data_IF_732092500512
#
_entry.id   IF_732092500512
#
_cell.length_a   1.000
_cell.length_b   1.000
_cell.length_c   1.000
_cell.angle_alpha   90.00
_cell.angle_beta   90.00
_cell.angle_gamma   90.00
#
_symmetry.space_group_name_H-M   'P 1'
#
loop_
_entity.id
_entity.type
_entity.pdbx_description
1 polymer ?
#
# COMPACT_ATOMS: atom_id res chain seq x y z
N UNK A 1 -7.61 -11.22 -13.62
CA UNK A 1 -6.74 -10.36 -14.16
C UNK A 1 -5.45 -10.89 -14.72
N UNK A 2 -5.43 -10.60 -15.90
CA UNK A 2 -3.71 -10.95 -16.16
C UNK A 2 -2.48 -10.13 -16.29
N UNK A 3 -1.59 -10.73 -15.95
CA UNK A 3 -0.23 -9.70 -15.70
C UNK A 3 0.01 -9.00 -16.43
N UNK A 4 -0.49 -8.94 -17.48
CA UNK A 4 -0.33 -7.81 -18.56
C UNK A 4 -0.96 -6.51 -18.51
N UNK A 5 -2.43 -6.67 -17.90
CA UNK A 5 -3.47 -5.71 -17.25
C UNK A 5 -2.92 -4.91 -16.33
N UNK A 6 -2.41 -5.73 -15.03
CA UNK A 6 -1.63 -5.01 -14.32
C UNK A 6 -0.79 -4.54 -14.60
N UNK A 7 0.55 -4.76 -14.78
CA UNK A 7 1.93 -3.98 -15.77
C UNK A 7 1.06 -2.74 -17.05
N UNK A 8 0.21 -2.95 -17.36
CA UNK A 8 -0.17 -1.33 -18.23
C UNK A 8 -1.12 -1.01 -17.37
N UNK A 9 -1.84 -0.93 -16.25
CA UNK A 9 -2.10 -0.14 -15.28
C UNK A 9 -1.50 0.18 -14.39
N UNK A 10 -0.62 -0.01 -14.07
CA UNK A 10 0.80 0.59 -13.34
C UNK A 10 1.54 1.47 -14.45
N UNK A 11 1.66 1.09 -15.58
CA UNK A 11 2.34 1.79 -16.59
C UNK A 11 1.53 3.19 -16.91
N UNK A 12 0.00 3.20 -16.91
CA UNK A 12 -0.37 3.90 -16.96
C UNK A 12 -0.91 5.54 -16.06
N UNK A 13 -0.77 4.43 -14.88
CA UNK A 13 -1.10 5.29 -13.51
C UNK A 13 0.73 6.11 -13.50
N UNK A 14 1.66 5.65 -13.91
CA UNK A 14 2.96 6.27 -13.91
C UNK A 14 3.59 7.06 -14.92
N UNK A 15 2.59 7.09 -16.64
CA UNK A 15 2.65 7.70 -17.28
C UNK A 15 1.68 9.21 -17.07
N UNK A 16 0.72 8.96 -15.89
CA UNK A 16 0.13 10.41 -15.93
C UNK A 16 0.99 11.02 -14.82
N UNK A 17 1.85 10.47 -14.24
CA UNK A 17 3.25 11.25 -13.10
C UNK A 17 4.02 12.00 -13.66
N UNK A 18 4.44 11.38 -15.53
CA UNK A 18 5.61 11.69 -16.23
C UNK A 18 5.68 13.49 -15.97
N UNK A 19 4.89 14.54 -15.82
CA UNK A 19 5.21 15.92 -15.86
C UNK A 19 6.37 16.55 -15.41
N UNK A 20 6.86 15.62 -14.45
CA UNK A 20 7.93 16.23 -13.56
C UNK A 20 8.89 14.80 -13.16
N UNK A 21 9.26 13.80 -13.54
CA UNK A 21 10.29 13.39 -13.53
C UNK A 21 11.05 12.43 -14.50
N UNK A 22 12.69 12.37 -14.23
CA UNK A 22 13.68 12.60 -14.94
C UNK A 22 13.42 11.05 -15.27
N UNK A 23 13.84 10.39 -16.42
CA UNK A 23 14.27 9.17 -16.84
C UNK A 23 14.88 7.85 -16.15
N UNK A 24 15.76 8.76 -15.46
CA UNK A 24 16.65 8.13 -14.40
C UNK A 24 15.86 7.62 -13.19
N UNK A 25 15.14 8.48 -12.48
CA UNK A 25 14.25 8.34 -11.41
C UNK A 25 13.06 7.10 -11.74
N UNK A 26 12.42 6.58 -12.57
CA UNK A 26 11.88 5.97 -12.79
C UNK A 26 11.76 4.23 -12.38
N UNK A 27 13.09 4.01 -12.68
CA UNK A 27 13.52 2.20 -12.00
C UNK A 27 13.24 2.77 -10.48
N UNK A 28 14.00 3.58 -9.75
CA UNK A 28 13.76 3.94 -8.08
C UNK A 28 11.72 4.45 -7.32
N UNK A 29 11.65 5.15 -8.56
CA UNK A 29 9.60 4.82 -8.59
C UNK A 29 9.29 3.66 -8.26
N UNK A 30 9.27 3.14 -9.54
CA UNK A 30 8.69 1.48 -10.16
C UNK A 30 9.13 0.32 -8.56
N UNK A 31 10.70 0.44 -8.22
CA UNK A 31 11.16 -0.03 -7.12
C UNK A 31 10.04 -0.12 -5.98
N UNK A 32 9.93 1.55 -5.64
CA UNK A 32 9.19 1.52 -4.65
C UNK A 32 7.49 1.06 -4.75
N UNK A 33 7.15 1.32 -5.69
CA UNK A 33 5.73 0.28 -6.19
C UNK A 33 5.68 -0.76 -6.05
N UNK A 34 6.26 -1.61 -6.85
CA UNK A 34 6.60 -3.00 -6.01
C UNK A 34 6.89 -3.39 -4.80
N UNK A 35 8.18 -2.63 -3.90
CA UNK A 35 7.75 -2.68 -2.67
C UNK A 35 6.28 -2.36 -2.05
N UNK A 36 5.82 -1.34 -1.94
CA UNK A 36 4.47 -1.07 -1.40
C UNK A 36 3.58 -2.12 -1.58
N UNK A 37 3.33 -2.54 -2.93
CA UNK A 37 2.68 -3.91 -3.20
C UNK A 37 3.21 -5.03 -2.79
N UNK A 38 4.09 -5.39 -2.05
CA UNK A 38 4.77 -6.32 -1.71
C UNK A 38 4.19 -5.95 -0.28
N UNK A 39 4.57 -5.08 0.57
CA UNK A 39 3.89 -4.64 1.88
C UNK A 39 2.63 -5.49 2.61
N UNK A 40 1.45 -4.75 0.97
CA UNK A 40 0.56 -4.64 1.05
C UNK A 40 -0.23 -5.98 0.92
N UNK A 41 0.38 -6.84 0.08
CA UNK A 41 -0.14 -7.90 0.06
C UNK A 41 0.18 -9.30 1.07
N UNK A 42 1.39 -8.56 2.10
CA UNK A 42 1.46 -9.40 3.20
C UNK A 42 0.76 -8.89 4.16
N UNK A 43 0.54 -7.89 4.73
CA UNK A 43 -0.26 -7.41 5.78
C UNK A 43 -1.87 -7.94 5.17
N UNK A 44 -2.54 -8.36 4.43
CA UNK A 44 -3.89 -8.95 3.32
C UNK A 44 -3.41 -10.04 3.99
N UNK A 45 -2.48 -10.91 3.33
CA UNK A 45 -2.25 -12.13 3.67
C UNK A 45 -2.11 -12.99 5.27
N UNK A 46 -1.34 -12.09 5.99
CA UNK A 46 -1.48 -11.85 7.16
C UNK A 46 -2.48 -12.06 8.11
N UNK A 47 -3.39 -10.84 7.59
CA UNK A 47 -5.21 -10.86 8.62
C UNK A 47 -5.74 -11.99 8.34
N UNK A 48 -5.36 -12.57 6.91
CA UNK A 48 -6.66 -13.27 6.41
C UNK A 48 -6.65 -14.44 7.45
N UNK A 49 -4.88 -14.86 7.42
CA UNK A 49 -4.42 -16.24 7.79
C UNK A 49 -5.11 -16.30 9.45
N UNK A 50 -5.32 -15.34 10.18
CA UNK A 50 -6.11 -14.95 11.36
C UNK A 50 -7.20 -14.92 11.29
N UNK A 51 -7.65 -14.75 10.42
CA UNK A 51 -9.16 -15.51 10.09
C UNK A 51 -10.45 -14.62 9.66
N UNK A 52 -9.56 -13.09 9.27
CA UNK A 52 -10.81 -11.64 8.63
C UNK A 52 -11.15 -12.21 7.43
N UNK A 53 -11.93 -11.96 7.35
CA UNK A 53 -13.35 -12.14 5.95
C UNK A 53 -12.56 -11.18 5.52
N UNK A 54 -12.65 -11.00 3.75
CA UNK A 54 -12.98 -10.02 2.73
C UNK A 54 -13.94 -9.22 3.16
N UNK A 55 -14.74 -9.30 4.11
CA UNK A 55 -15.54 -7.45 4.53
C UNK A 55 -14.81 -7.16 5.80
N UNK A 56 -14.17 -7.73 6.64
CA UNK A 56 -13.59 -7.06 7.30
C UNK A 56 -12.47 -6.54 7.08
N UNK A 57 -11.54 -7.03 6.18
CA UNK A 57 -10.90 -6.39 5.63
C UNK A 57 -11.02 -4.94 5.06
N UNK A 58 -12.27 -4.66 4.40
CA UNK A 58 -12.73 -3.75 4.14
C UNK A 58 -12.85 -2.73 5.29
N UNK A 59 -12.94 -3.23 6.33
CA UNK A 59 -13.41 -1.99 7.54
C UNK A 59 -11.70 -1.93 8.52
N UNK A 60 -10.49 -2.53 7.56
CA UNK A 60 -9.45 -2.20 8.06
C UNK A 60 -9.27 -0.28 8.09
N UNK A 61 -9.40 0.01 9.01
CA UNK A 61 -8.98 1.68 9.53
C UNK A 61 -7.62 1.78 10.75
N UNK A 62 -7.59 3.06 10.18
CA UNK A 62 -6.94 3.76 11.76
C UNK A 62 -7.54 3.72 13.33
N UNK A 63 -8.68 3.73 12.85
CA UNK A 63 -9.61 4.16 14.27
C UNK A 63 -9.76 2.74 15.07
N UNK A 64 -9.50 1.65 14.34
CA UNK A 64 -9.36 0.27 15.17
C UNK A 64 -7.86 0.18 15.79
N UNK A 65 -7.34 0.77 17.24
CA UNK A 65 -6.24 0.92 17.92
C UNK A 65 -5.71 -0.38 18.18
N UNK A 66 -6.63 -1.11 18.73
CA UNK A 66 -6.24 -2.94 18.71
C UNK A 66 -5.46 -3.78 17.43
N UNK A 67 -6.41 -3.13 16.64
CA UNK A 67 -5.87 -3.90 15.26
C UNK A 67 -4.94 -3.29 14.77
N UNK A 68 -4.75 -2.19 15.09
CA UNK A 68 -3.31 -1.40 13.88
C UNK A 68 -2.78 -1.75 15.17
N UNK A 69 -2.39 -1.89 16.17
CA UNK A 69 -1.12 -2.40 17.42
C UNK A 69 -0.98 -3.93 17.06
N UNK A 70 -1.68 -4.54 17.03
CA UNK A 70 -1.88 -6.09 17.12
C UNK A 70 -1.01 -6.48 15.70
N UNK A 71 -1.31 -5.91 14.35
CA UNK A 71 -0.37 -5.96 12.98
C UNK A 71 0.84 -5.48 13.23
N UNK A 72 0.62 -4.20 13.72
CA UNK A 72 2.03 -3.61 14.07
C UNK A 72 3.16 -4.33 14.74
N UNK A 73 2.74 -4.91 15.96
CA UNK A 73 3.52 -5.79 16.58
C UNK A 73 3.97 -7.46 15.74
N UNK A 74 3.44 -7.52 14.62
CA UNK A 74 3.52 -8.65 14.39
C UNK A 74 4.36 -8.24 12.83
N UNK A 75 4.01 -7.44 11.98
CA UNK A 75 5.00 -7.15 10.93
C UNK A 75 5.22 -6.08 10.80
N UNK A 76 5.49 -4.88 11.96
CA UNK A 76 6.26 -3.95 12.28
C UNK A 76 5.73 -2.55 11.29
N UNK A 77 4.30 -2.82 10.69
CA UNK A 77 3.61 -1.26 9.79
C UNK A 77 2.41 -1.90 9.68
N UNK A 78 1.46 -0.75 9.57
CA UNK A 78 0.03 -1.04 9.42
C UNK A 78 -0.26 -0.29 8.19
N UNK A 79 -1.47 -1.25 7.20
CA UNK A 79 -1.65 -0.01 5.68
C UNK A 79 -3.05 -0.17 5.80
N UNK A 80 -4.21 0.58 6.27
CA UNK A 80 -5.39 0.83 6.33
C UNK A 80 -6.13 0.74 5.21
N UNK A 81 -7.07 -0.53 4.80
CA UNK A 81 -8.10 -0.39 3.92
C UNK A 81 -8.07 0.75 2.78
N UNK A 82 -8.38 1.70 2.35
CA UNK A 82 -8.24 3.09 1.43
C UNK A 82 -6.85 2.99 1.07
N UNK A 83 -6.07 2.90 1.47
CA UNK A 83 -4.41 2.85 1.15
C UNK A 83 -3.73 1.74 0.63
N UNK A 84 -4.51 0.46 0.47
CA UNK A 84 -3.76 -1.26 -0.10
C UNK A 84 -3.80 -0.92 -1.30
N UNK A 85 -3.02 -1.81 -1.70
CA UNK A 85 -2.48 -1.48 -3.48
C UNK A 85 -3.71 -2.09 -4.04
N UNK A 86 -4.44 -2.96 -3.48
CA UNK A 86 -5.38 -3.38 -4.35
C UNK A 86 -6.61 -2.46 -4.83
N UNK A 87 -6.55 -1.44 -3.92
CA UNK A 87 -7.34 -0.27 -4.20
C UNK A 87 -7.56 0.73 -5.48
N UNK A 88 -5.88 0.70 -5.02
CA UNK A 88 -5.54 1.92 -5.91
C UNK A 88 -5.19 1.02 -7.89
N UNK A 89 -5.69 -0.66 -8.28
CA UNK A 89 -6.11 -1.19 -9.11
C UNK A 89 -7.27 -1.31 -9.49
N UNK A 90 -8.24 -1.06 -8.77
CA UNK A 90 -9.95 -1.28 -8.44
C UNK A 90 -10.16 -0.20 -9.67
N UNK A 91 -10.44 -0.99 -11.00
CA UNK A 91 -11.64 -0.24 -12.03
C UNK A 91 -12.36 0.89 -11.42
N UNK A 92 -12.73 0.65 -10.34
CA UNK A 92 -14.12 1.70 -9.86
C UNK A 92 -12.97 3.65 -9.10
N UNK A 93 -11.82 2.60 -8.76
CA UNK A 93 -11.12 3.74 -8.00
C UNK A 93 -10.66 4.91 -8.84
N UNK A 94 -10.91 6.69 -8.13
CA UNK A 94 -10.41 7.28 -9.12
C UNK A 94 -8.80 7.86 -8.49
N UNK A 95 -7.79 6.75 -8.74
CA UNK A 95 -6.65 6.85 -8.08
C UNK A 95 -5.92 7.77 -8.92
N UNK A 96 -4.96 8.72 -8.01
CA UNK A 96 -3.76 9.81 -8.71
C UNK A 96 -2.91 9.79 -7.78
N UNK A 97 -1.95 10.92 -7.89
CA UNK A 97 -0.61 11.21 -7.07
C UNK A 97 -0.86 11.30 -5.61
N UNK A 98 -2.81 12.23 -5.30
CA UNK A 98 -2.58 11.80 -4.15
C UNK A 98 -2.88 11.12 -3.38
N UNK A 99 -3.15 10.24 -3.84
CA UNK A 99 -3.69 8.91 -2.97
C UNK A 99 -1.97 7.76 -2.38
N UNK A 100 -0.90 8.01 -4.04
CA UNK A 100 -0.09 8.49 -3.08
C UNK A 100 0.76 8.80 -1.95
N UNK A 101 0.85 10.20 -2.20
CA UNK A 101 1.46 10.75 -0.87
C UNK A 101 0.59 10.60 0.47
N UNK A 102 -0.88 10.41 0.34
CA UNK A 102 -1.50 10.09 1.59
C UNK A 102 -1.17 8.84 2.57
N UNK A 103 -1.15 7.80 1.28
CA UNK A 103 -0.65 6.61 1.76
C UNK A 103 0.74 6.49 2.09
N UNK A 104 1.45 6.93 1.64
CA UNK A 104 3.03 6.90 2.02
C UNK A 104 3.10 7.92 3.68
N UNK A 105 2.28 9.07 3.65
CA UNK A 105 2.37 9.94 4.87
C UNK A 105 1.96 9.05 6.01
N UNK A 106 0.51 8.00 5.51
CA UNK A 106 0.02 7.19 6.65
C UNK A 106 0.99 6.42 7.18
N UNK A 107 1.58 5.66 6.25
CA UNK A 107 2.65 4.34 6.49
C UNK A 107 3.69 5.03 7.45
N UNK A 108 4.41 6.79 7.06
CA UNK A 108 5.78 6.69 7.51
C UNK A 108 5.24 7.04 9.64
N UNK A 109 4.24 6.93 9.58
CA UNK A 109 3.27 7.15 11.02
C UNK A 109 2.87 5.67 11.36
N UNK A 110 2.71 5.31 10.86
CA UNK A 110 2.27 3.71 11.01
C UNK A 110 2.84 2.70 11.08
N UNK A 111 4.71 2.81 11.13
CA UNK A 111 5.63 2.08 11.38
C UNK A 111 6.07 2.11 12.64
N UNK A 112 5.77 0.72 13.67
CA UNK A 112 6.04 0.24 14.30
C UNK A 112 6.99 1.40 15.32
N UNK A 113 6.56 2.02 16.43
CA UNK A 113 7.96 2.43 16.98
C UNK A 113 8.93 1.43 17.55
N UNK A 114 8.96 0.13 17.77
CA UNK A 114 10.10 -0.25 18.09
C UNK A 114 10.99 -0.94 16.76
N UNK A 115 10.60 0.20 15.35
CA UNK A 115 11.46 -0.31 13.54
C UNK A 115 12.06 0.95 13.92
N UNK A 116 11.57 1.77 14.61
CA UNK A 116 12.06 3.17 14.26
C UNK A 116 13.76 3.13 14.78
N UNK A 117 14.39 2.48 15.28
CA UNK A 117 15.57 2.56 16.26
C UNK A 117 16.94 1.92 15.10
N UNK A 118 16.68 2.13 14.22
CA UNK A 118 18.00 1.37 13.15
C UNK A 118 17.65 2.09 11.60
N UNK A 119 18.15 2.87 11.16
CA UNK A 119 18.69 3.78 9.78
C UNK A 119 19.65 4.93 10.53
#
# INVERSE_FOLDING_TARGET
MNKQQLAAKIWESANQMRSKIEANEYKDYILGFIFYKYLSDQLVQFVSKKGMTPEDIKTLNEEDVDTVEYVQSNLGYFIAYDNLFSTWIDPKSDFDESNVRDALSAFSRLISPNDKKTV
#
